data_IF_128694479580
#
_entry.id   IF_128694479580
#
_cell.length_a   1.000
_cell.length_b   1.000
_cell.length_c   1.000
_cell.angle_alpha   90.00
_cell.angle_beta   90.00
_cell.angle_gamma   90.00
#
_symmetry.space_group_name_H-M   'P 1'
#
loop_
_entity.id
_entity.type
_entity.pdbx_description
1 polymer ?
#
# COMPACT_ATOMS: atom_id res chain seq x y z
N UNK A 1 -71.44 -31.01 34.67
CA UNK A 1 -71.59 -30.17 34.69
C UNK A 1 -69.56 -29.79 34.04
N UNK A 2 -69.59 -30.61 32.96
CA UNK A 2 -69.42 -30.04 31.74
C UNK A 2 -68.03 -29.10 31.84
N UNK A 3 -66.34 -29.41 31.48
CA UNK A 3 -65.63 -28.58 30.90
C UNK A 3 -66.05 -28.06 29.75
N UNK A 4 -66.52 -26.87 28.93
CA UNK A 4 -66.75 -26.19 28.47
C UNK A 4 -65.75 -24.64 27.92
N UNK A 5 -64.80 -24.36 29.07
CA UNK A 5 -64.51 -23.05 29.29
C UNK A 5 -62.83 -23.37 28.90
N UNK A 6 -62.58 -24.58 28.69
CA UNK A 6 -60.46 -24.86 28.31
C UNK A 6 -60.29 -24.83 26.82
N UNK A 7 -61.15 -25.79 26.59
CA UNK A 7 -60.83 -25.68 24.88
C UNK A 7 -61.20 -24.84 23.40
N UNK A 8 -62.40 -23.53 24.14
CA UNK A 8 -62.60 -22.33 23.61
C UNK A 8 -61.09 -21.12 24.07
N UNK A 9 -60.29 -21.41 25.08
CA UNK A 9 -59.48 -20.58 25.26
C UNK A 9 -58.34 -21.21 24.28
N UNK A 10 -58.16 -22.84 24.35
CA UNK A 10 -57.18 -23.11 23.21
C UNK A 10 -57.18 -22.81 22.10
N UNK A 11 -58.16 -22.53 21.19
CA UNK A 11 -58.51 -22.47 20.26
C UNK A 11 -58.44 -20.92 19.83
N UNK A 12 -58.87 -20.12 20.61
CA UNK A 12 -58.37 -18.68 20.08
C UNK A 12 -57.19 -18.38 20.42
N UNK A 13 -56.40 -19.19 21.22
CA UNK A 13 -54.50 -18.97 21.73
C UNK A 13 -53.97 -19.81 20.36
N UNK A 14 -54.66 -20.64 19.54
CA UNK A 14 -54.38 -21.50 18.06
C UNK A 14 -54.66 -20.57 17.60
N UNK A 15 -55.80 -19.72 17.24
CA UNK A 15 -56.06 -18.73 15.89
C UNK A 15 -55.22 -17.16 16.36
N UNK A 16 -54.92 -16.86 17.39
CA UNK A 16 -54.33 -16.08 17.53
C UNK A 16 -52.68 -15.84 17.31
N UNK A 17 -52.51 -17.24 17.42
CA UNK A 17 -50.75 -18.23 16.82
C UNK A 17 -51.03 -18.31 15.48
N UNK A 18 -51.75 -18.54 14.47
CA UNK A 18 -52.58 -18.68 13.25
C UNK A 18 -52.58 -17.05 12.29
N UNK A 19 -53.21 -15.95 13.37
CA UNK A 19 -53.01 -14.89 12.46
C UNK A 19 -51.56 -14.22 12.60
N UNK A 20 -50.69 -14.72 12.89
CA UNK A 20 -49.14 -14.32 12.78
C UNK A 20 -48.72 -14.89 11.29
N UNK A 21 -48.98 -14.26 10.68
CA UNK A 21 -47.91 -14.02 9.42
C UNK A 21 -46.75 -13.94 9.44
N UNK A 22 -45.79 -15.23 9.47
CA UNK A 22 -44.82 -15.44 9.44
C UNK A 22 -44.23 -13.68 8.79
N UNK A 23 -43.95 -12.88 9.59
CA UNK A 23 -42.81 -11.71 9.29
C UNK A 23 -41.40 -11.97 8.85
N UNK A 24 -41.51 -12.48 7.90
CA UNK A 24 -40.16 -12.50 7.46
C UNK A 24 -39.61 -11.62 7.60
N UNK A 25 -38.66 -11.77 8.78
CA UNK A 25 -37.68 -11.15 9.89
C UNK A 25 -36.52 -10.69 8.55
N UNK A 26 -36.57 -9.49 8.10
CA UNK A 26 -35.62 -8.98 7.24
C UNK A 26 -34.57 -9.14 7.68
N UNK A 27 -33.43 -10.05 7.03
CA UNK A 27 -32.14 -10.61 8.11
C UNK A 27 -31.50 -8.99 8.10
N UNK A 28 -31.69 -8.59 9.71
CA UNK A 28 -30.70 -8.00 9.79
C UNK A 28 -29.04 -8.16 9.63
N UNK A 29 -28.67 -7.19 8.65
CA UNK A 29 -27.12 -7.43 8.49
C UNK A 29 -25.91 -7.37 9.40
N UNK A 30 -26.69 -6.32 10.72
CA UNK A 30 -25.89 -6.08 11.89
C UNK A 30 -25.86 -7.64 12.91
N UNK A 31 -27.19 -8.41 13.21
CA UNK A 31 -27.03 -9.82 13.99
C UNK A 31 -26.27 -10.69 12.84
N UNK A 32 -26.39 -10.38 11.78
CA UNK A 32 -25.47 -11.70 10.72
C UNK A 32 -24.04 -11.23 11.26
N UNK A 33 -23.56 -9.78 11.08
CA UNK A 33 -22.08 -9.63 11.49
C UNK A 33 -21.88 -10.43 12.73
N UNK A 34 -22.48 -9.46 13.62
CA UNK A 34 -22.31 -10.30 14.87
C UNK A 34 -22.26 -11.89 15.27
N UNK A 35 -23.48 -12.28 14.48
CA UNK A 35 -23.23 -13.92 14.86
C UNK A 35 -21.84 -14.51 13.67
N UNK A 36 -21.58 -13.82 12.92
CA UNK A 36 -19.86 -14.10 12.12
C UNK A 36 -18.86 -13.33 13.09
N UNK A 37 -18.99 -12.44 14.06
CA UNK A 37 -17.67 -12.16 15.02
C UNK A 37 -17.77 -13.39 16.34
N UNK A 38 -18.83 -13.81 16.74
CA UNK A 38 -19.22 -15.27 17.56
C UNK A 38 -18.58 -16.51 16.85
N UNK A 39 -18.85 -16.88 16.05
CA UNK A 39 -18.55 -17.58 15.10
C UNK A 39 -16.89 -18.27 14.95
N UNK A 40 -16.64 -16.97 14.60
CA UNK A 40 -15.00 -16.51 14.75
C UNK A 40 -14.20 -16.87 16.01
N UNK A 41 -14.71 -16.46 16.99
CA UNK A 41 -14.43 -16.29 18.46
C UNK A 41 -14.58 -17.79 18.74
N UNK A 42 -15.52 -18.25 18.59
CA UNK A 42 -15.62 -20.18 18.56
C UNK A 42 -14.85 -21.01 18.00
N UNK A 43 -13.94 -20.21 16.94
CA UNK A 43 -13.27 -21.04 15.38
C UNK A 43 -14.38 -22.06 14.93
N UNK A 44 -15.28 -21.44 14.64
CA UNK A 44 -16.41 -22.17 13.69
C UNK A 44 -16.82 -21.61 12.46
N UNK A 45 -15.68 -22.02 11.28
CA UNK A 45 -15.35 -20.93 10.36
C UNK A 45 -16.41 -21.45 9.22
N UNK A 46 -16.97 -22.14 9.08
CA UNK A 46 -18.02 -22.74 8.46
C UNK A 46 -19.57 -22.09 8.90
N UNK A 47 -20.03 -21.73 10.10
CA UNK A 47 -20.72 -20.90 10.39
C UNK A 47 -20.63 -19.54 9.95
N UNK A 48 -19.66 -18.87 10.49
CA UNK A 48 -19.14 -17.60 10.28
C UNK A 48 -18.78 -17.54 8.77
N UNK A 49 -18.56 -18.19 7.76
CA UNK A 49 -18.92 -18.36 6.17
C UNK A 49 -19.97 -17.88 5.56
N UNK A 50 -21.28 -19.18 6.40
CA UNK A 50 -22.39 -18.99 6.31
C UNK A 50 -22.95 -18.06 6.89
N UNK A 51 -22.41 -16.99 7.65
CA UNK A 51 -23.17 -15.12 7.65
C UNK A 51 -22.85 -14.63 7.50
N UNK A 52 -21.32 -14.66 6.92
CA UNK A 52 -20.85 -13.79 6.07
C UNK A 52 -21.04 -13.68 4.76
N UNK A 53 -21.57 -14.73 4.08
CA UNK A 53 -22.46 -15.25 3.08
C UNK A 53 -23.60 -14.37 2.50
N UNK A 54 -24.24 -14.64 3.83
CA UNK A 54 -26.00 -13.71 3.42
C UNK A 54 -25.97 -11.97 4.45
N UNK A 55 -25.13 -11.90 4.43
CA UNK A 55 -24.21 -10.39 4.44
C UNK A 55 -24.28 -9.95 3.08
N UNK A 56 -23.18 -10.82 2.36
CA UNK A 56 -22.72 -10.76 1.05
C UNK A 56 -24.03 -10.29 0.17
N UNK A 57 -25.10 -11.54 0.14
CA UNK A 57 -26.62 -11.63 -0.72
C UNK A 57 -27.30 -10.21 -0.60
N UNK A 58 -27.33 -9.45 0.84
CA UNK A 58 -28.35 -8.41 0.88
C UNK A 58 -27.71 -7.64 0.13
N UNK A 59 -26.82 -7.94 -0.86
CA UNK A 59 -26.15 -6.49 -1.94
C UNK A 59 -26.10 -5.54 -1.17
N UNK A 60 -25.70 -5.07 -0.22
CA UNK A 60 -25.26 -3.46 0.28
C UNK A 60 -23.33 -3.68 -0.15
N UNK A 61 -22.52 -3.00 -0.51
CA UNK A 61 -21.09 -2.66 -0.65
C UNK A 61 -20.83 -3.29 1.19
N UNK A 62 -19.50 -4.42 1.06
CA UNK A 62 -19.11 -4.50 2.10
C UNK A 62 -18.40 -3.49 3.12
N UNK A 63 -18.22 -3.43 4.20
CA UNK A 63 -17.28 -2.50 4.91
C UNK A 63 -15.88 -3.39 5.15
N UNK A 64 -15.06 -2.31 5.04
CA UNK A 64 -13.73 -2.98 5.70
C UNK A 64 -13.34 -4.30 6.60
N UNK A 65 -13.86 -4.09 7.72
CA UNK A 65 -14.56 -5.63 8.39
C UNK A 65 -14.77 -6.24 8.08
N UNK A 66 -16.23 -6.07 7.42
CA UNK A 66 -17.29 -7.32 6.93
C UNK A 66 -16.65 -7.64 5.72
N UNK A 67 -15.37 -7.20 4.95
CA UNK A 67 -14.55 -7.75 3.69
C UNK A 67 -13.52 -8.30 4.38
N UNK A 68 -12.91 -8.16 5.60
CA UNK A 68 -11.97 -8.68 6.24
C UNK A 68 -12.36 -10.22 6.86
N UNK A 69 -13.55 -10.08 7.55
CA UNK A 69 -14.57 -11.00 7.90
C UNK A 69 -14.85 -12.65 7.31
N UNK A 70 -15.03 -11.79 6.28
CA UNK A 70 -15.55 -12.51 4.90
C UNK A 70 -14.02 -13.64 4.60
N UNK A 71 -13.32 -12.73 4.41
CA UNK A 71 -12.33 -13.62 3.79
C UNK A 71 -11.49 -14.01 5.16
N UNK A 72 -11.49 -13.86 5.64
CA UNK A 72 -11.13 -14.86 7.24
C UNK A 72 -12.15 -15.98 7.42
N UNK A 73 -12.89 -15.93 7.03
CA UNK A 73 -13.77 -16.95 7.14
C UNK A 73 -14.02 -18.31 6.38
N UNK A 74 -13.48 -17.99 4.75
CA UNK A 74 -13.80 -18.97 3.95
C UNK A 74 -11.88 -19.28 3.97
N UNK A 75 -11.30 -18.24 3.87
CA UNK A 75 -9.39 -18.87 4.06
C UNK A 75 -9.50 -19.75 5.09
N UNK A 76 -10.21 -19.71 5.83
CA UNK A 76 -10.13 -20.87 7.13
C UNK A 76 -10.68 -22.14 6.94
N UNK A 77 -12.03 -21.93 6.56
CA UNK A 77 -12.91 -23.29 5.14
C UNK A 77 -12.12 -24.01 4.91
N UNK A 78 -11.74 -23.22 3.39
CA UNK A 78 -10.56 -23.59 2.27
C UNK A 78 -9.80 -24.05 2.82
N UNK A 79 -8.60 -23.24 3.60
CA UNK A 79 -7.38 -24.08 4.44
C UNK A 79 -7.35 -25.63 4.58
N UNK A 80 -8.55 -25.87 5.70
CA UNK A 80 -8.64 -27.21 6.18
C UNK A 80 -9.09 -28.04 4.73
N UNK A 81 -9.84 -28.15 3.85
CA UNK A 81 -10.02 -28.96 2.95
C UNK A 81 -8.77 -28.89 2.33
N UNK A 82 -8.04 -27.62 1.90
CA UNK A 82 -6.61 -27.85 1.28
C UNK A 82 -5.94 -28.93 1.75
N UNK A 83 -5.56 -28.78 3.26
CA UNK A 83 -4.91 -29.15 4.30
C UNK A 83 -5.32 -31.02 3.75
N UNK A 84 -6.43 -31.07 4.58
CA UNK A 84 -7.00 -32.46 4.09
C UNK A 84 -6.41 -33.06 2.91
N UNK A 85 -6.40 -32.28 1.82
CA UNK A 85 -6.66 -33.57 0.33
C UNK A 85 -5.42 -33.09 0.20
N UNK A 86 -4.25 -32.64 0.88
CA UNK A 86 -2.93 -32.89 0.39
C UNK A 86 -1.79 -34.20 1.18
N UNK A 87 -2.55 -34.08 2.70
CA UNK A 87 -2.76 -35.78 3.31
C UNK A 87 -2.68 -36.59 2.76
N UNK A 88 -3.99 -36.49 2.06
CA UNK A 88 -4.54 -37.67 1.87
C UNK A 88 -4.15 -38.04 0.30
N UNK A 89 -3.93 -37.06 -0.44
CA UNK A 89 -2.66 -37.23 -1.84
C UNK A 89 -1.63 -37.80 -1.50
N UNK A 90 -0.97 -37.47 -0.58
CA UNK A 90 0.50 -38.39 0.04
C UNK A 90 0.06 -39.26 0.32
N UNK A 91 -1.18 -40.11 1.05
CA UNK A 91 -1.42 -41.09 1.24
C UNK A 91 -1.56 -42.23 0.26
N UNK A 92 -2.41 -41.94 -0.56
CA UNK A 92 -2.62 -42.50 -2.22
C UNK A 92 -1.38 -42.48 -2.86
N UNK A 93 -0.41 -42.04 -2.96
CA UNK A 93 0.96 -42.38 -3.91
C UNK A 93 1.91 -43.24 -2.70
N UNK A 94 2.08 -43.61 -1.46
CA UNK A 94 2.26 -44.70 -0.65
C UNK A 94 1.24 -45.72 -0.29
N UNK A 95 0.73 -45.63 -0.62
CA UNK A 95 -0.56 -46.92 -0.51
C UNK A 95 -0.96 -47.59 -1.38
N UNK A 96 -0.69 -49.05 -0.99
CA UNK A 96 -0.07 -50.50 -2.14
C UNK A 96 -1.60 -51.28 -1.75
N UNK A 97 -1.73 -52.10 -2.65
CA UNK A 97 -3.06 -53.09 -2.83
C UNK A 97 -4.08 -52.48 -3.23
N UNK A 98 -4.87 -52.85 -4.20
CA UNK A 98 -5.71 -52.64 -5.67
C UNK A 98 -7.22 -51.91 -4.10
N UNK A 99 -7.72 -52.68 -3.37
CA UNK A 99 -8.50 -52.15 -2.12
C UNK A 99 -8.34 -51.07 -1.41
N UNK A 100 -7.12 -50.88 -1.24
CA UNK A 100 -6.56 -49.59 -0.41
C UNK A 100 -6.78 -49.00 -1.31
N UNK A 101 -5.95 -48.34 -2.07
CA UNK A 101 -6.32 -47.60 -3.39
C UNK A 101 -7.18 -46.52 -3.55
N UNK A 102 -8.20 -47.92 -3.86
CA UNK A 102 -9.63 -47.24 -4.05
C UNK A 102 -10.33 -46.84 -3.28
N UNK A 103 -10.47 -46.93 -1.87
CA UNK A 103 -10.77 -45.93 -0.39
C UNK A 103 -9.99 -45.17 -0.60
N UNK A 104 -9.13 -44.94 -0.59
CA UNK A 104 -8.17 -43.08 -0.73
C UNK A 104 -8.59 -42.46 -1.83
N UNK A 105 -8.85 -42.90 -2.89
CA UNK A 105 -9.03 -42.50 -4.22
C UNK A 105 -10.59 -41.85 -3.49
N UNK A 106 -11.04 -42.47 -3.38
CA UNK A 106 -13.16 -42.10 -3.06
C UNK A 106 -12.82 -40.90 -2.12
N UNK A 107 -11.97 -41.17 -0.92
CA UNK A 107 -11.88 -40.06 0.05
C UNK A 107 -11.38 -39.05 -0.26
N UNK A 108 -9.81 -38.96 -1.08
CA UNK A 108 -9.68 -37.86 -2.08
C UNK A 108 -10.84 -37.25 -2.84
N UNK A 109 -11.24 -37.76 -3.75
CA UNK A 109 -12.29 -37.21 -4.45
C UNK A 109 -13.47 -36.45 -3.77
N UNK A 110 -14.15 -36.93 -2.97
CA UNK A 110 -14.92 -36.39 -1.91
C UNK A 110 -14.34 -34.80 -1.52
N UNK A 111 -13.27 -34.95 -0.62
CA UNK A 111 -12.77 -33.70 -0.14
C UNK A 111 -12.26 -32.59 -1.60
N UNK A 112 -11.63 -33.53 -2.87
CA UNK A 112 -11.95 -32.51 -3.71
C UNK A 112 -13.51 -32.24 -4.41
N UNK A 113 -14.14 -32.55 -4.21
CA UNK A 113 -15.65 -32.30 -4.18
C UNK A 113 -15.81 -30.77 -3.01
N UNK A 114 -16.04 -30.83 -1.83
CA UNK A 114 -15.67 -30.13 -1.03
C UNK A 114 -15.36 -28.82 -1.37
N UNK A 115 -13.79 -28.62 -1.87
CA UNK A 115 -13.20 -28.19 -2.01
C UNK A 115 -13.61 -27.14 -3.13
N UNK A 116 -14.04 -27.69 -4.34
CA UNK A 116 -15.01 -27.09 -5.51
C UNK A 116 -15.86 -26.56 -5.15
N UNK A 117 -16.87 -26.92 -4.02
CA UNK A 117 -18.42 -26.25 -4.23
C UNK A 117 -17.87 -25.07 -3.10
N UNK A 118 -16.84 -25.14 -1.77
CA UNK A 118 -16.40 -23.92 -1.23
C UNK A 118 -15.74 -22.73 -2.63
N UNK A 119 -15.10 -23.31 -3.28
CA UNK A 119 -14.54 -22.24 -4.27
C UNK A 119 -15.39 -21.50 -5.33
N UNK A 120 -16.44 -22.56 -5.55
CA UNK A 120 -17.44 -21.86 -6.77
C UNK A 120 -18.47 -21.26 -6.36
N UNK A 121 -18.51 -21.74 -4.62
CA UNK A 121 -19.60 -20.43 -3.76
C UNK A 121 -19.18 -19.35 -3.61
N UNK A 122 -17.64 -19.30 -3.21
CA UNK A 122 -16.77 -17.53 -3.34
C UNK A 122 -16.58 -17.03 -4.43
N UNK A 123 -16.71 -18.06 -5.54
CA UNK A 123 -16.41 -17.39 -7.28
C UNK A 123 -17.83 -16.42 -7.25
N UNK A 124 -18.91 -17.19 -7.06
CA UNK A 124 -20.23 -16.65 -7.32
C UNK A 124 -20.41 -15.53 -6.35
N UNK A 125 -19.78 -15.21 -5.25
CA UNK A 125 -20.25 -14.43 -4.25
C UNK A 125 -19.21 -13.27 -5.24
N UNK A 126 -17.84 -13.31 -5.70
CA UNK A 126 -17.22 -12.50 -5.95
C UNK A 126 -18.10 -11.64 -7.18
N UNK A 127 -18.61 -12.85 -8.24
CA UNK A 127 -18.82 -12.07 -9.76
C UNK A 127 -20.33 -11.63 -9.80
N UNK A 128 -20.95 -11.93 -8.76
CA UNK A 128 -22.24 -11.10 -8.28
C UNK A 128 -22.82 -9.85 -7.85
N UNK A 129 -21.83 -10.33 -6.87
CA UNK A 129 -21.95 -9.14 -5.35
C UNK A 129 -21.07 -8.36 -4.97
N UNK A 130 -19.61 -8.97 -4.93
CA UNK A 130 -18.75 -8.18 -4.86
C UNK A 130 -18.00 -7.19 -5.43
N UNK A 131 -17.30 -7.87 -6.67
CA UNK A 131 -16.62 -7.24 -7.87
C UNK A 131 -17.14 -6.19 -8.23
N UNK A 132 -18.70 -6.12 -8.67
CA UNK A 132 -20.04 -5.34 -9.30
C UNK A 132 -20.26 -4.04 -8.46
N UNK A 133 -20.04 -4.32 -7.26
CA UNK A 133 -20.55 -3.38 -6.02
C UNK A 133 -18.81 -2.63 -5.84
N UNK A 134 -17.88 -2.86 -5.90
CA UNK A 134 -16.63 -2.29 -5.60
C UNK A 134 -16.52 -1.19 -5.75
N UNK A 135 -16.65 0.11 -4.76
CA UNK A 135 -16.95 1.41 -4.89
C UNK A 135 -15.41 2.87 -5.22
N UNK A 136 -14.30 1.55 -5.08
CA UNK A 136 -12.84 1.79 -4.99
C UNK A 136 -12.01 1.28 -5.15
N UNK A 137 -10.65 1.08 -5.79
CA UNK A 137 -9.78 0.41 -6.75
C UNK A 137 -9.19 -0.61 -5.68
N UNK A 138 -9.14 0.02 -3.85
CA UNK A 138 -8.96 -0.82 -3.19
C UNK A 138 -9.73 -2.08 -2.89
N UNK A 139 -10.57 -2.36 -2.61
CA UNK A 139 -12.02 -3.04 -2.99
C UNK A 139 -11.98 -4.10 -4.32
N UNK A 140 -11.64 -3.40 -4.93
CA UNK A 140 -11.73 -4.06 -6.25
C UNK A 140 -10.53 -4.60 -6.53
N UNK A 141 -9.33 -4.45 -5.80
CA UNK A 141 -7.81 -5.14 -6.20
C UNK A 141 -7.82 -6.30 -5.16
N UNK A 142 -9.26 -6.53 -4.10
CA UNK A 142 -8.71 -6.77 -2.71
C UNK A 142 -9.60 -8.37 -4.03
N UNK A 143 -11.01 -8.05 -4.68
CA UNK A 143 -11.66 -8.87 -4.82
C UNK A 143 -11.20 -9.95 -6.17
N UNK A 144 -10.73 -9.13 -7.14
CA UNK A 144 -10.00 -9.63 -8.11
C UNK A 144 -8.40 -10.61 -7.65
N UNK A 145 -7.73 -10.19 -6.60
CA UNK A 145 -6.83 -10.97 -5.89
C UNK A 145 -7.69 -12.24 -5.10
N UNK A 146 -8.20 -12.43 -4.45
CA UNK A 146 -9.04 -13.15 -4.00
C UNK A 146 -9.81 -14.22 -4.59
N UNK A 147 -10.59 -13.85 -6.21
CA UNK A 147 -11.43 -14.38 -7.07
C UNK A 147 -9.78 -15.39 -8.35
N UNK A 148 -8.17 -14.40 -8.39
CA UNK A 148 -7.38 -15.59 -8.25
C UNK A 148 -6.74 -16.42 -7.48
N UNK A 149 -6.83 -16.17 -6.08
CA UNK A 149 -6.60 -17.08 -5.43
C UNK A 149 -7.67 -18.40 -5.02
N UNK A 150 -8.51 -18.58 -5.40
CA UNK A 150 -9.89 -19.43 -5.29
C UNK A 150 -9.61 -20.09 -6.84
N UNK A 151 -9.52 -19.67 -7.88
CA UNK A 151 -9.26 -20.06 -9.12
C UNK A 151 -7.86 -20.76 -8.60
N UNK A 152 -6.49 -20.58 -8.15
CA UNK A 152 -5.56 -21.48 -7.93
C UNK A 152 -5.81 -22.01 -7.10
N UNK A 153 -7.07 -22.25 -5.97
CA UNK A 153 -7.10 -23.74 -5.28
C UNK A 153 -7.90 -24.44 -6.11
N UNK A 154 -8.56 -24.26 -7.24
CA UNK A 154 -9.45 -24.95 -8.19
C UNK A 154 -8.49 -25.68 -9.00
N UNK A 155 -7.05 -24.65 -9.44
CA UNK A 155 -6.25 -25.56 -10.00
C UNK A 155 -5.31 -26.65 -9.71
N UNK A 156 -5.40 -26.52 -8.15
CA UNK A 156 -4.38 -27.76 -7.49
C UNK A 156 -5.73 -29.28 -7.56
N UNK A 157 -6.47 -28.99 -7.81
CA UNK A 157 -7.32 -30.31 -7.87
C UNK A 157 -7.53 -30.66 -9.10
N UNK A 158 -7.75 -29.84 -10.12
CA UNK A 158 -8.48 -29.88 -11.40
C UNK A 158 -7.29 -30.98 -11.96
N UNK A 159 -7.81 -31.55 -13.08
CA UNK A 159 -7.05 -32.61 -13.61
C UNK A 159 -7.54 -32.24 -15.28
N UNK A 160 -6.73 -32.89 -16.17
CA UNK A 160 -7.04 -32.44 -18.25
C UNK A 160 -7.55 -31.18 -17.99
N UNK A 161 -8.21 -30.56 -19.55
CA UNK A 161 -8.95 -29.75 -19.80
C UNK A 161 -9.54 -28.81 -18.93
N UNK A 162 -10.38 -29.04 -17.81
CA UNK A 162 -10.94 -28.17 -16.56
C UNK A 162 -9.37 -27.70 -16.09
N UNK A 163 -8.33 -28.03 -15.92
CA UNK A 163 -7.08 -27.61 -15.78
C UNK A 163 -6.43 -26.33 -16.00
N UNK A 164 -6.53 -26.53 -17.31
CA UNK A 164 -6.40 -25.23 -18.58
C UNK A 164 -7.55 -24.28 -18.20
N UNK A 165 -8.49 -23.92 -18.46
CA UNK A 165 -9.49 -23.19 -18.21
C UNK A 165 -9.30 -22.38 -16.77
N UNK A 166 -9.00 -22.80 -15.81
CA UNK A 166 -9.21 -23.06 -14.54
C UNK A 166 -7.77 -21.87 -13.69
N UNK A 167 -6.76 -22.26 -14.66
CA UNK A 167 -5.49 -21.80 -14.88
C UNK A 167 -5.63 -20.54 -15.48
N UNK A 168 -6.08 -20.34 -16.25
CA UNK A 168 -6.23 -19.14 -17.35
C UNK A 168 -7.26 -18.25 -16.19
N UNK A 169 -8.02 -18.66 -15.81
CA UNK A 169 -8.85 -17.48 -14.92
C UNK A 169 -8.32 -17.30 -13.70
N UNK A 170 -7.80 -17.67 -13.32
CA UNK A 170 -7.15 -16.90 -12.24
C UNK A 170 -5.27 -16.32 -12.66
N UNK A 171 -4.93 -16.61 -13.61
CA UNK A 171 -4.04 -15.76 -13.74
C UNK A 171 -4.85 -14.33 -14.83
N UNK A 172 -5.41 -14.53 -15.55
CA UNK A 172 -6.53 -13.25 -15.96
C UNK A 172 -7.00 -12.42 -14.52
N UNK A 173 -7.39 -13.12 -13.67
CA UNK A 173 -7.82 -12.32 -12.20
C UNK A 173 -6.81 -11.44 -11.77
N UNK A 174 -5.87 -12.63 -11.45
CA UNK A 174 -4.20 -11.67 -10.58
C UNK A 174 -3.49 -10.59 -11.82
N UNK A 175 -3.77 -10.94 -13.09
CA UNK A 175 -3.46 -9.84 -13.67
C UNK A 175 -3.94 -8.65 -13.82
N UNK A 176 -5.56 -8.39 -13.90
CA UNK A 176 -6.49 -7.55 -13.82
C UNK A 176 -6.25 -6.81 -12.22
N UNK A 177 -6.19 -7.71 -11.01
CA UNK A 177 -5.87 -7.14 -10.15
C UNK A 177 -4.50 -6.28 -9.77
N UNK A 178 -3.51 -7.18 -10.67
CA UNK A 178 -2.28 -6.19 -10.69
C UNK A 178 -2.19 -5.00 -11.47
N UNK A 179 -2.55 -4.94 -12.75
CA UNK A 179 -2.24 -3.47 -13.55
C UNK A 179 -3.09 -2.58 -12.03
N UNK A 180 -4.42 -2.79 -12.48
CA UNK A 180 -5.24 -1.70 -11.18
C UNK A 180 -4.33 -1.53 -9.84
N UNK A 181 -3.44 -2.98 -9.34
CA UNK A 181 -2.71 -1.93 -8.23
C UNK A 181 -1.40 -1.14 -8.57
N UNK A 182 -0.46 -1.43 -9.64
CA UNK A 182 0.41 -0.64 -10.19
C UNK A 182 -0.46 0.69 -10.29
N UNK A 183 -1.43 0.89 -11.09
CA UNK A 183 -2.09 2.43 -11.18
C UNK A 183 -2.15 3.33 -10.46
N UNK A 184 -2.99 2.38 -9.27
CA UNK A 184 -3.35 3.08 -8.10
C UNK A 184 -2.76 3.03 -7.10
N UNK A 185 -2.10 2.38 -6.04
CA UNK A 185 -1.56 1.93 -5.57
C UNK A 185 -0.06 2.20 -5.28
N UNK A 186 0.49 2.79 -3.67
CA UNK A 186 1.58 2.92 -3.74
C UNK A 186 2.76 1.46 -3.80
N UNK A 187 3.75 1.21 -4.28
CA UNK A 187 4.78 -0.09 -3.82
C UNK A 187 4.57 -0.77 -2.66
N UNK A 188 4.62 -0.05 -1.75
CA UNK A 188 4.49 -0.76 -0.38
C UNK A 188 3.14 -1.45 0.33
N UNK A 189 2.17 -0.47 -0.61
CA UNK A 189 0.41 -0.84 0.13
C UNK A 189 0.18 -2.70 0.03
N UNK A 190 -0.35 -2.94 1.35
CA UNK A 190 -0.64 -4.22 1.73
C UNK A 190 -1.12 -4.82 0.60
N UNK A 191 -2.03 -4.86 0.42
CA UNK A 191 -2.92 -5.57 -0.47
C UNK A 191 -1.97 -5.37 -1.96
N UNK A 192 -0.87 -4.19 -2.28
CA UNK A 192 -0.21 -4.95 -3.89
C UNK A 192 0.82 -5.77 -3.24
N UNK A 193 1.71 -5.59 -2.00
CA UNK A 193 2.31 -7.02 -2.03
C UNK A 193 1.85 -7.96 -1.47
N UNK A 194 0.36 -8.15 -0.70
CA UNK A 194 0.17 -9.47 -0.80
C UNK A 194 -0.78 -9.89 -2.16
N UNK A 195 -0.62 -9.57 -3.08
CA UNK A 195 -1.12 -9.41 -4.32
C UNK A 195 -0.03 -10.16 -4.95
N UNK A 196 1.25 -9.13 -5.16
CA UNK A 196 2.04 -9.62 -5.87
C UNK A 196 3.29 -11.15 -4.93
N UNK A 197 2.82 -11.63 -3.78
CA UNK A 197 2.92 -12.59 -3.57
C UNK A 197 2.34 -13.75 -3.30
N UNK A 198 1.06 -13.53 -3.48
CA UNK A 198 0.11 -14.45 -4.02
C UNK A 198 0.16 -15.05 -5.57
N UNK A 199 0.80 -13.90 -6.77
CA UNK A 199 0.76 -14.52 -8.24
C UNK A 199 2.40 -15.07 -8.10
N UNK A 200 3.29 -14.66 -7.54
CA UNK A 200 4.36 -15.17 -7.49
C UNK A 200 4.25 -16.84 -6.88
N UNK A 201 3.28 -16.97 -6.04
CA UNK A 201 3.31 -18.95 -5.73
C UNK A 201 1.85 -19.51 -7.01
N UNK A 202 1.48 -18.06 -7.54
CA UNK A 202 0.91 -18.78 -8.71
C UNK A 202 1.80 -19.62 -10.27
N UNK A 203 2.32 -18.36 -10.15
CA UNK A 203 3.47 -18.90 -10.73
C UNK A 203 4.81 -19.79 -10.88
N UNK A 204 4.89 -20.12 -9.75
CA UNK A 204 5.89 -21.02 -9.23
C UNK A 204 5.23 -22.41 -8.75
N UNK A 205 4.07 -22.19 -7.93
CA UNK A 205 2.87 -24.05 -7.60
C UNK A 205 2.42 -24.01 -8.96
N UNK A 206 1.94 -23.34 -9.98
CA UNK A 206 0.77 -23.82 -10.67
C UNK A 206 1.15 -23.77 -11.61
N UNK A 207 2.16 -22.62 -12.54
CA UNK A 207 2.76 -23.23 -13.98
C UNK A 207 4.06 -23.10 -13.93
N UNK A 208 4.85 -23.84 -12.99
CA UNK A 208 5.67 -24.12 -12.98
C UNK A 208 7.07 -23.29 -13.31
N UNK A 209 7.03 -22.11 -13.30
CA UNK A 209 7.83 -21.09 -13.84
C UNK A 209 8.32 -20.24 -12.81
N UNK A 210 9.54 -20.58 -12.01
CA UNK A 210 10.03 -20.54 -11.05
C UNK A 210 11.14 -19.34 -11.19
N UNK A 211 11.40 -19.11 -12.39
CA UNK A 211 12.01 -18.11 -12.89
C UNK A 211 10.91 -16.96 -13.12
N UNK A 212 9.82 -16.70 -13.45
CA UNK A 212 8.86 -15.30 -13.70
C UNK A 212 8.56 -15.07 -11.74
N UNK A 213 8.30 -16.53 -11.74
CA UNK A 213 7.66 -16.30 -9.96
C UNK A 213 8.88 -15.17 -8.47
N UNK A 214 10.43 -15.84 -9.27
CA UNK A 214 10.97 -14.80 -8.85
C UNK A 214 11.25 -13.25 -9.70
N UNK A 215 11.22 -13.45 -10.60
CA UNK A 215 11.22 -11.92 -11.08
C UNK A 215 10.09 -10.77 -10.72
N UNK A 216 9.49 -11.68 -10.37
CA UNK A 216 7.98 -10.87 -10.12
C UNK A 216 8.03 -10.59 -8.31
N UNK A 217 8.75 -11.39 -7.57
CA UNK A 217 9.00 -11.41 -6.44
C UNK A 217 10.63 -10.18 -6.25
N UNK A 218 11.05 -10.10 -7.08
CA UNK A 218 12.56 -9.13 -7.13
C UNK A 218 11.91 -7.90 -7.37
N UNK A 219 11.38 -7.93 -7.92
CA UNK A 219 10.63 -6.31 -9.02
C UNK A 219 9.62 -5.77 -8.04
N UNK A 220 8.85 -6.21 -7.31
CA UNK A 220 8.01 -5.37 -5.87
C UNK A 220 9.00 -5.30 -4.95
N UNK A 221 9.87 -5.99 -4.60
CA UNK A 221 10.77 -5.91 -3.88
C UNK A 221 11.45 -4.70 -3.52
N UNK A 222 12.26 -4.09 -4.99
CA UNK A 222 12.96 -3.21 -5.84
C UNK A 222 12.17 -1.99 -5.59
N UNK A 223 11.00 -2.10 -6.42
CA UNK A 223 10.13 -1.22 -6.34
C UNK A 223 9.74 -0.34 -5.23
N UNK A 224 9.36 -1.27 -3.91
CA UNK A 224 9.20 -0.77 -2.68
C UNK A 224 10.10 -0.50 -1.73
N UNK A 225 12.06 -1.12 -1.90
CA UNK A 225 13.07 0.14 -1.37
C UNK A 225 12.75 1.31 -2.00
N UNK A 226 12.98 1.67 -3.39
CA UNK A 226 12.95 2.69 -3.79
C UNK A 226 12.09 3.56 -3.26
N UNK A 227 10.57 3.32 -3.65
CA UNK A 227 9.88 4.53 -2.58
C UNK A 227 10.23 4.71 -1.40
N UNK A 228 10.44 3.51 -0.63
CA UNK A 228 10.79 3.83 1.02
C UNK A 228 12.09 4.87 0.68
N UNK A 229 13.02 4.81 0.14
CA UNK A 229 14.60 5.48 0.18
C UNK A 229 13.96 7.16 -0.68
N UNK A 230 12.98 7.30 -1.58
CA UNK A 230 12.88 8.26 -2.11
C UNK A 230 12.01 8.89 -1.29
N UNK A 231 10.86 8.52 -0.32
CA UNK A 231 10.27 9.37 1.03
C UNK A 231 10.47 9.65 1.87
N UNK A 232 11.70 8.86 2.57
CA UNK A 232 12.67 8.99 3.55
C UNK A 232 13.22 10.21 3.07
N UNK A 233 14.07 10.31 2.28
CA UNK A 233 15.12 11.30 1.37
C UNK A 233 13.68 12.97 1.38
N UNK A 234 12.98 12.95 0.95
CA UNK A 234 12.11 13.74 1.05
C UNK A 234 11.95 14.44 2.34
N UNK A 235 11.37 13.91 3.49
CA UNK A 235 10.90 13.19 4.39
C UNK A 235 12.27 14.58 4.90
N UNK A 236 13.68 14.16 4.93
CA UNK A 236 14.43 14.59 5.74
C UNK A 236 15.10 15.96 5.05
N UNK A 237 14.74 15.97 3.52
CA UNK A 237 14.88 17.28 3.08
C UNK A 237 13.81 18.58 3.77
N UNK A 238 12.56 18.52 3.22
CA UNK A 238 11.82 19.34 4.11
C UNK A 238 11.89 19.99 5.48
N UNK A 239 12.31 18.79 6.03
CA UNK A 239 13.00 18.78 7.57
C UNK A 239 14.28 19.80 8.14
N UNK A 240 15.00 19.93 7.03
CA UNK A 240 16.32 20.48 6.76
C UNK A 240 15.64 22.15 6.40
N UNK A 241 15.00 21.90 5.33
CA UNK A 241 14.79 22.93 4.27
C UNK A 241 14.22 23.77 5.76
N UNK A 242 12.77 23.42 6.36
CA UNK A 242 12.41 23.97 7.69
C UNK A 242 13.27 24.83 8.85
N UNK A 243 14.33 23.73 9.46
CA UNK A 243 15.11 24.43 10.22
C UNK A 243 16.03 25.48 9.75
N UNK A 244 16.61 25.32 8.53
CA UNK A 244 17.01 26.29 7.95
C UNK A 244 16.41 27.78 7.73
N UNK A 245 14.65 27.45 7.35
CA UNK A 245 14.19 28.69 7.14
C UNK A 245 13.86 29.56 8.52
N UNK A 246 13.62 28.61 9.93
CA UNK A 246 13.43 29.08 11.00
C UNK A 246 14.62 29.74 11.28
N UNK A 247 15.82 29.26 11.43
CA UNK A 247 16.96 29.75 11.91
C UNK A 247 17.18 30.96 11.38
N UNK A 248 17.65 31.61 9.90
CA UNK A 248 17.63 32.00 9.00
C UNK A 248 16.44 32.92 9.71
N UNK A 249 15.28 33.52 9.37
CA UNK A 249 14.06 34.76 10.27
C UNK A 249 14.97 34.89 11.09
N UNK A 250 14.79 34.29 12.15
CA UNK A 250 15.69 34.48 13.67
C UNK A 250 16.66 35.11 13.25
N UNK A 251 17.53 34.70 12.41
CA UNK A 251 18.77 35.51 12.18
C UNK A 251 18.47 36.61 11.51
N UNK A 252 17.52 36.98 10.73
CA UNK A 252 17.17 38.34 9.95
C UNK A 252 16.26 39.04 11.28
N UNK A 253 15.83 38.99 11.95
CA UNK A 253 15.29 39.75 13.08
C UNK A 253 16.54 40.26 14.21
N UNK A 254 16.85 39.29 14.51
CA UNK A 254 18.35 39.94 15.56
C UNK A 254 19.66 40.04 14.93
N UNK A 255 19.89 40.04 14.60
CA UNK A 255 21.36 39.92 13.93
C UNK A 255 22.14 41.11 12.41
N UNK A 256 22.67 41.60 12.62
CA UNK A 256 23.08 42.61 11.36
C UNK A 256 23.17 41.49 10.10
N UNK A 257 23.43 42.01 8.75
CA UNK A 257 23.45 41.52 7.57
C UNK A 257 24.65 41.10 7.84
N UNK A 258 25.52 41.69 8.18
CA UNK A 258 26.96 41.36 8.18
C UNK A 258 27.69 40.71 9.43
N UNK A 259 26.95 39.99 10.37
CA UNK A 259 27.19 39.24 11.43
C UNK A 259 27.12 37.87 10.80
N UNK A 260 28.42 37.37 11.63
CA UNK A 260 29.15 35.69 10.80
C UNK A 260 27.80 34.86 10.90
N UNK A 261 27.20 34.54 11.83
CA UNK A 261 26.24 33.53 12.25
C UNK A 261 24.70 33.70 11.17
N UNK A 262 24.88 34.94 10.93
CA UNK A 262 23.63 35.24 9.93
C UNK A 262 23.96 34.90 7.94
N UNK A 263 25.31 35.51 7.90
CA UNK A 263 26.14 35.09 6.47
C UNK A 263 26.38 33.53 6.65
N UNK A 264 26.88 32.78 7.65
CA UNK A 264 26.98 31.45 7.54
C UNK A 264 25.87 30.28 7.61
N UNK A 265 24.23 31.34 8.64
CA UNK A 265 23.25 30.28 7.96
C UNK A 265 22.50 30.94 6.50
N UNK A 266 22.87 31.59 6.10
CA UNK A 266 22.71 32.06 4.81
C UNK A 266 23.74 31.39 3.47
N UNK A 267 25.11 31.15 3.66
CA UNK A 267 25.80 30.15 3.25
C UNK A 267 25.46 28.59 3.37
N UNK A 268 24.95 28.03 4.16
CA UNK A 268 24.62 26.85 4.36
C UNK A 268 23.17 26.31 3.90
N UNK A 269 22.28 27.44 3.80
CA UNK A 269 20.83 27.34 3.26
C UNK A 269 21.31 27.08 1.91
N UNK A 270 22.05 28.05 1.58
CA UNK A 270 22.17 28.29 -0.08
C UNK A 270 22.97 27.00 -0.83
N UNK A 271 23.86 26.73 0.10
CA UNK A 271 24.78 24.85 -0.28
C UNK A 271 23.59 23.92 -0.10
N UNK A 272 22.66 23.84 1.31
CA UNK A 272 21.68 22.84 0.99
C UNK A 272 20.39 22.85 -0.31
N UNK A 273 20.02 23.85 -0.45
CA UNK A 273 19.29 24.33 -1.79
C UNK A 273 19.88 23.68 -3.03
N UNK A 274 21.24 23.94 -3.24
CA UNK A 274 22.03 23.28 -4.74
C UNK A 274 22.13 21.82 -4.01
N UNK A 275 22.77 21.27 -3.86
CA UNK A 275 23.25 19.99 -3.06
C UNK A 275 21.71 19.11 -2.96
N UNK A 276 21.20 19.49 -2.05
CA UNK A 276 20.19 18.50 -1.42
C UNK A 276 18.76 18.89 -1.91
N UNK A 277 18.29 20.33 -1.98
CA UNK A 277 16.87 20.34 -3.24
C UNK A 277 17.32 20.54 -4.83
N UNK A 278 18.00 20.09 -5.12
CA UNK A 278 18.32 20.05 -6.77
C UNK A 278 17.20 22.32 -7.27
N UNK A 279 17.89 22.78 -6.30
CA UNK A 279 17.10 24.31 -6.52
C UNK A 279 18.19 25.25 -6.93
N UNK A 280 19.18 25.22 -7.94
CA UNK A 280 20.44 26.13 -8.06
C UNK A 280 20.02 27.70 -7.74
N UNK A 281 19.39 27.61 -8.55
CA UNK A 281 18.42 29.26 -8.73
C UNK A 281 17.95 29.66 -7.09
N UNK A 282 17.55 28.90 -6.37
CA UNK A 282 17.41 29.19 -5.37
C UNK A 282 18.33 29.24 -4.17
N UNK A 283 19.16 28.55 -4.60
CA UNK A 283 20.71 28.79 -3.82
C UNK A 283 21.27 29.92 -4.18
N UNK A 284 21.65 30.21 -5.36
CA UNK A 284 22.03 31.51 -6.33
C UNK A 284 22.00 32.39 -5.96
N UNK A 285 20.21 32.80 -5.90
CA UNK A 285 19.37 33.65 -5.35
C UNK A 285 19.57 34.24 -3.65
N UNK A 286 19.77 33.32 -2.88
CA UNK A 286 19.90 33.37 -1.68
C UNK A 286 21.63 33.71 -1.42
N UNK A 287 22.56 33.25 -1.84
CA UNK A 287 24.16 33.23 -1.76
C UNK A 287 24.20 34.94 -2.21
N UNK A 288 23.80 35.46 -3.25
CA UNK A 288 23.97 36.28 -3.66
C UNK A 288 23.02 37.29 -3.23
N UNK A 289 21.93 37.55 -2.31
CA UNK A 289 21.02 38.57 -1.81
C UNK A 289 21.77 38.69 -0.81
N UNK A 290 22.13 37.51 0.01
CA UNK A 290 23.18 37.43 1.30
C UNK A 290 24.24 38.50 1.04
N UNK A 291 25.23 37.86 0.15
CA UNK A 291 26.32 38.73 -0.33
C UNK A 291 25.94 39.63 -0.63
N UNK A 292 25.36 40.90 -1.58
CA UNK A 292 24.94 41.92 -1.57
C UNK A 292 24.75 43.11 -0.56
N UNK A 293 23.50 41.84 0.31
CA UNK A 293 23.49 42.53 1.61
C UNK A 293 24.23 43.20 2.53
N UNK A 294 25.29 42.33 3.04
CA UNK A 294 26.88 42.62 3.67
C UNK A 294 27.83 43.64 2.87
N UNK A 295 27.61 43.72 2.00
CA UNK A 295 28.86 44.59 0.98
C UNK A 295 27.53 45.91 1.53
N UNK A 296 26.53 46.04 1.58
CA UNK A 296 26.20 47.15 1.56
C UNK A 296 26.14 47.80 2.65
N UNK A 297 26.13 46.79 3.86
CA UNK A 297 26.44 47.41 5.26
C UNK A 297 27.81 46.88 5.75
N UNK A 298 29.30 46.69 4.93
CA UNK A 298 30.06 46.56 5.35
C UNK A 298 31.45 47.50 6.30
N UNK A 299 30.74 48.64 5.96
CA UNK A 299 31.07 49.63 7.19
C UNK A 299 30.55 49.86 8.41
N UNK A 300 29.75 48.81 8.54
CA UNK A 300 29.07 48.42 10.09
C UNK A 300 29.99 47.71 11.15
N UNK A 301 30.56 46.55 10.53
CA UNK A 301 31.61 45.53 10.71
C UNK A 301 32.55 45.95 11.81
N UNK A 302 32.06 44.97 13.25
CA UNK A 302 33.05 44.80 14.34
C UNK A 302 34.43 44.16 14.13
N UNK A 303 35.60 45.08 14.76
CA UNK A 303 36.63 44.53 14.11
C UNK A 303 36.72 43.12 14.84
N UNK A 304 36.10 42.54 16.09
CA UNK A 304 36.24 41.43 16.23
C UNK A 304 35.68 40.29 15.75
N UNK A 305 34.65 40.58 14.77
CA UNK A 305 33.41 40.03 13.48
C UNK A 305 34.49 39.74 12.04
N UNK A 306 34.77 41.33 11.83
CA UNK A 306 35.32 41.67 10.47
C UNK A 306 36.05 40.19 9.44
N UNK A 307 36.97 39.09 10.64
CA UNK A 307 37.84 38.22 9.67
C UNK A 307 36.92 37.33 9.78
N UNK A 308 35.98 36.71 10.51
CA UNK A 308 34.99 35.70 9.64
C UNK A 308 33.81 35.75 9.30
N UNK A 309 33.30 37.32 9.35
CA UNK A 309 32.25 37.62 7.87
C UNK A 309 33.17 37.72 6.74
N UNK A 310 33.88 38.48 6.63
CA UNK A 310 34.87 38.13 5.60
C UNK A 310 35.11 37.14 4.78
N UNK A 311 35.68 36.27 5.39
CA UNK A 311 35.54 34.29 5.62
C UNK A 311 34.53 33.82 4.64
N UNK A 312 33.20 34.28 5.31
CA UNK A 312 32.26 33.68 4.89
C UNK A 312 31.50 33.84 3.66
N UNK A 313 32.07 35.70 3.70
CA UNK A 313 31.51 36.57 2.26
C UNK A 313 32.02 36.08 0.97
N UNK A 314 33.65 35.59 0.87
CA UNK A 314 34.21 34.71 0.10
C UNK A 314 33.67 33.67 -0.37
N UNK A 315 33.56 32.97 0.76
CA UNK A 315 32.71 31.57 0.39
C UNK A 315 31.47 31.59 0.04
N UNK A 316 30.74 32.36 -0.10
CA UNK A 316 29.46 32.82 -0.35
C UNK A 316 29.80 32.65 -2.19
N UNK A 317 31.17 33.77 -2.38
CA UNK A 317 31.39 34.07 -3.57
C UNK A 317 31.74 33.29 -4.41
N UNK A 318 32.58 32.28 -3.62
CA UNK A 318 32.75 31.23 -4.57
C UNK A 318 32.09 30.17 -4.87
N UNK A 319 31.10 30.09 -4.08
CA UNK A 319 30.41 29.19 -4.30
C UNK A 319 29.59 29.50 -5.04
N UNK A 320 28.64 30.94 -5.46
CA UNK A 320 28.19 31.22 -6.66
C UNK A 320 28.83 31.34 -8.11
N UNK A 321 30.17 31.54 -8.38
CA UNK A 321 31.41 31.53 -9.08
C UNK A 321 30.95 29.62 -9.65
N UNK A 322 31.13 28.87 -8.89
CA UNK A 322 31.00 27.53 -9.21
C UNK A 322 30.02 27.19 -9.32
N UNK A 323 28.67 27.71 -8.75
CA UNK A 323 26.99 27.34 -9.34
C UNK A 323 27.40 27.71 -10.69
N UNK A 324 27.58 28.94 -11.17
CA UNK A 324 27.11 29.93 -11.98
C UNK A 324 27.86 29.16 -12.92
N UNK A 325 29.46 28.98 -13.15
CA UNK A 325 29.83 28.06 -13.79
C UNK A 325 29.54 26.67 -14.44
N UNK A 326 28.81 25.70 -13.68
CA UNK A 326 28.46 25.00 -13.53
C UNK A 326 26.75 24.62 -14.68
N UNK A 327 26.10 25.82 -14.30
CA UNK A 327 25.07 26.36 -14.72
C UNK A 327 25.80 26.42 -16.50
N UNK A 328 26.27 27.51 -16.40
CA UNK A 328 27.26 27.82 -18.22
C UNK A 328 27.80 26.94 -19.17
N UNK A 329 27.43 25.63 -19.17
CA UNK A 329 27.18 24.85 -20.10
C UNK A 329 27.19 24.47 -21.44
N UNK A 330 25.31 24.98 -20.66
CA UNK A 330 24.90 24.74 -21.86
C UNK A 330 24.07 26.35 -22.66
N UNK A 331 24.45 27.90 -22.35
CA UNK A 331 24.01 28.83 -22.92
C UNK A 331 25.22 29.58 -22.74
N UNK A 332 26.29 30.07 -24.36
CA UNK A 332 27.34 31.37 -24.64
C UNK A 332 26.05 32.17 -24.93
N UNK A 333 26.30 33.43 -24.17
CA UNK A 333 26.61 34.68 -24.93
C UNK A 333 26.74 35.57 -23.92
N UNK A 334 28.07 36.61 -24.12
CA UNK A 334 28.34 37.92 -23.40
C UNK A 334 27.88 38.64 -22.31
N UNK A 335 28.89 38.75 -21.45
CA UNK A 335 29.04 40.44 -21.18
C UNK A 335 30.41 40.41 -20.70
N UNK A 336 31.63 40.99 -20.97
CA UNK A 336 32.56 41.10 -19.62
C UNK A 336 32.18 42.46 -19.33
N UNK A 337 32.29 43.00 -17.91
CA UNK A 337 32.27 44.08 -17.16
C UNK A 337 33.32 43.67 -16.24
N UNK A 338 35.24 44.00 -16.28
CA UNK A 338 36.02 44.38 -15.52
C UNK A 338 36.02 45.86 -14.82
N UNK A 339 35.57 45.18 -13.19
CA UNK A 339 36.10 46.42 -12.31
C UNK A 339 37.42 46.64 -11.86
N UNK A 340 37.99 47.33 -12.32
CA UNK A 340 39.31 47.71 -12.29
C UNK A 340 39.36 48.49 -10.58
N UNK A 341 39.86 47.97 -9.03
CA UNK A 341 40.08 48.36 -8.48
C UNK A 341 41.43 49.24 -8.19
N UNK A 342 41.28 50.55 -8.35
CA UNK A 342 42.63 51.56 -8.05
C UNK A 342 43.27 51.42 -7.08
N UNK A 343 44.37 51.25 -6.91
CA UNK A 343 45.06 51.25 -5.58
C UNK A 343 45.37 52.59 -5.46
N UNK A 344 45.29 53.32 -4.69
CA UNK A 344 46.18 54.99 -4.06
C UNK A 344 47.56 54.53 -3.83
N UNK A 345 48.40 54.99 -3.88
CA UNK A 345 49.24 55.07 -3.25
C UNK A 345 49.65 56.18 -2.42
N UNK A 346 50.54 55.72 -1.46
CA UNK A 346 51.11 56.32 -0.04
C UNK A 346 51.75 57.16 -0.61
N UNK A 347 51.64 58.22 -0.35
CA UNK A 347 53.00 59.71 -0.24
C UNK A 347 54.02 59.85 0.57
N UNK A 348 55.57 59.49 0.31
CA UNK A 348 56.36 59.41 0.82
C UNK A 348 56.96 60.99 1.12
N UNK A 349 56.65 61.79 2.00
CA UNK A 349 58.29 62.79 2.21
C UNK A 349 57.85 63.10 3.57
#
# INVERSE_FOLDING_TARGET
MQPKLEYHTLIILLEVFKSHTPVEMAENKDELVQRAKLAEQAERYDDMAQSMKRVTELGAELTNEERNLLSVAYKNVVGARRSSWRVISSIEQKTEGLEKQQMVKEYREKVEKELRDICQDVLNLLDKYLIPKAGNPESKVFYLKMKGDYYRYLAEVASGDDREMVVARSEQSYREAFDIANDTMHPTHPIRLGLALNFSVFYYEILNASEKACRLAKQVREEGVHFIIATRMVAVADAGQRAYSEALEIAKAQLSTTHPVRLGLALNYSVFFYEISSSPDRACQLAKQAFDDAIAELDTLNEDSYKDSTLIMQLLRDNLTLWTSDAGVDDQEGNEQTVVVKEEQKPNE
#
